data_IF_016935549268
#
_entry.id   IF_016935549268
#
_cell.length_a   1.000
_cell.length_b   1.000
_cell.length_c   1.000
_cell.angle_alpha   90.00
_cell.angle_beta   90.00
_cell.angle_gamma   90.00
#
_symmetry.space_group_name_H-M   'P 1'
#
loop_
_entity.id
_entity.type
_entity.pdbx_description
1 polymer ?
#
# COMPACT_ATOMS: atom_id res chain seq x y z
N UNK A 1 -42.79 26.31 -21.45
CA UNK A 1 -42.81 24.62 -20.84
C UNK A 1 -41.29 25.10 -21.71
N UNK A 2 -41.12 24.96 -22.94
CA UNK A 2 -40.10 24.54 -23.43
C UNK A 2 -38.54 24.86 -22.92
N UNK A 3 -38.93 26.12 -22.60
CA UNK A 3 -36.94 26.98 -21.81
C UNK A 3 -37.17 25.96 -20.32
N UNK A 4 -38.27 25.59 -19.88
CA UNK A 4 -37.88 24.78 -18.52
C UNK A 4 -37.39 23.74 -19.00
N UNK A 5 -37.85 22.71 -19.75
CA UNK A 5 -37.44 21.69 -20.17
C UNK A 5 -35.74 21.66 -20.74
N UNK A 6 -35.37 22.93 -21.35
CA UNK A 6 -33.86 23.49 -21.44
C UNK A 6 -33.29 23.57 -20.50
N UNK A 7 -33.79 24.17 -19.49
CA UNK A 7 -32.83 24.39 -18.43
C UNK A 7 -32.67 23.11 -17.39
N UNK A 8 -33.33 22.05 -17.47
CA UNK A 8 -33.56 20.68 -16.74
C UNK A 8 -32.25 20.12 -17.34
N UNK A 9 -32.48 19.68 -18.60
CA UNK A 9 -31.18 19.16 -19.24
C UNK A 9 -30.05 19.41 -19.30
N UNK A 10 -29.86 21.11 -19.08
CA UNK A 10 -28.64 21.33 -19.07
C UNK A 10 -28.21 21.24 -17.42
N UNK A 11 -28.56 20.74 -16.40
CA UNK A 11 -28.67 20.63 -15.20
C UNK A 11 -28.39 19.08 -15.26
N UNK A 12 -28.52 18.37 -15.93
CA UNK A 12 -28.59 16.72 -16.01
C UNK A 12 -27.35 16.98 -16.50
N UNK A 13 -26.87 17.17 -17.72
CA UNK A 13 -25.77 17.34 -17.78
C UNK A 13 -24.63 17.06 -17.54
N UNK A 14 -24.98 18.52 -16.53
CA UNK A 14 -23.43 18.82 -15.71
C UNK A 14 -23.54 18.09 -14.19
N UNK A 15 -24.40 17.42 -14.02
CA UNK A 15 -24.43 16.41 -12.64
C UNK A 15 -23.97 15.11 -13.21
N UNK A 16 -24.10 14.48 -14.35
CA UNK A 16 -22.86 13.47 -14.72
C UNK A 16 -21.57 13.37 -14.94
N UNK A 17 -21.63 14.93 -15.27
CA UNK A 17 -20.06 15.02 -16.00
C UNK A 17 -18.88 14.69 -14.13
N UNK A 18 -19.89 15.33 -13.48
CA UNK A 18 -18.60 15.18 -12.00
C UNK A 18 -18.91 14.02 -11.12
N UNK A 19 -19.28 13.14 -11.65
CA UNK A 19 -19.75 12.02 -11.23
C UNK A 19 -18.52 10.64 -11.51
N UNK A 20 -17.85 11.35 -12.87
CA UNK A 20 -17.13 10.20 -13.51
C UNK A 20 -15.00 10.93 -13.13
N UNK A 21 -15.34 11.65 -11.97
CA UNK A 21 -13.98 11.89 -11.32
C UNK A 21 -13.41 10.94 -10.41
N UNK A 22 -14.00 9.54 -10.67
CA UNK A 22 -14.02 8.58 -9.30
C UNK A 22 -12.27 8.22 -10.00
N UNK A 23 -11.27 8.99 -9.58
CA UNK A 23 -9.52 8.23 -10.47
C UNK A 23 -9.68 6.48 -9.47
N UNK A 24 -9.83 5.75 -10.25
CA UNK A 24 -9.62 4.17 -10.19
C UNK A 24 -8.16 4.67 -10.09
N UNK A 25 -7.24 4.72 -8.68
CA UNK A 25 -5.87 4.89 -8.58
C UNK A 25 -5.81 3.16 -9.21
N UNK A 26 -4.32 3.10 -10.16
CA UNK A 26 -4.05 1.72 -9.86
C UNK A 26 -3.62 1.51 -8.73
N UNK A 27 -3.98 -0.05 -8.46
CA UNK A 27 -3.91 -0.60 -7.92
C UNK A 27 -1.87 -0.65 -7.29
N UNK A 28 -1.37 -0.24 -6.28
CA UNK A 28 -0.11 0.21 -6.09
C UNK A 28 0.61 -1.08 -5.46
N UNK A 29 1.88 -1.33 -6.04
CA UNK A 29 2.23 -2.64 -5.52
C UNK A 29 2.31 -2.58 -4.07
N UNK A 30 2.67 -3.82 -3.29
CA UNK A 30 2.68 -4.04 -2.24
C UNK A 30 3.43 -3.51 -1.63
N UNK A 31 3.55 -2.30 -0.51
CA UNK A 31 4.61 -1.50 0.67
C UNK A 31 4.04 -1.88 1.67
N UNK A 32 5.71 -2.07 2.48
CA UNK A 32 5.48 -2.28 3.74
C UNK A 32 6.66 -0.79 4.18
N UNK A 33 6.35 -0.14 5.24
CA UNK A 33 6.65 1.22 5.80
C UNK A 33 7.28 0.69 7.28
N UNK A 34 8.26 0.34 7.85
CA UNK A 34 8.63 0.48 9.44
C UNK A 34 9.27 2.08 9.79
N UNK A 35 8.47 2.00 10.30
CA UNK A 35 9.00 3.36 10.82
C UNK A 35 8.93 3.46 12.97
N UNK A 36 9.84 4.44 12.94
CA UNK A 36 9.80 4.88 15.10
C UNK A 36 8.85 5.59 14.98
N UNK A 37 7.71 5.01 15.80
CA UNK A 37 6.56 5.88 16.85
C UNK A 37 6.98 5.82 18.04
N UNK A 38 7.54 7.00 18.50
CA UNK A 38 7.62 7.24 19.76
C UNK A 38 8.43 6.19 20.96
N UNK A 39 8.12 5.20 21.24
CA UNK A 39 9.04 4.48 21.78
C UNK A 39 8.88 2.55 20.83
N UNK A 40 7.85 3.48 20.48
CA UNK A 40 7.61 1.53 19.33
C UNK A 40 8.21 1.71 17.67
N UNK A 41 8.33 0.42 17.13
CA UNK A 41 8.38 0.36 15.97
C UNK A 41 7.03 -0.80 15.62
N UNK A 42 6.70 0.41 14.21
CA UNK A 42 5.06 0.23 13.72
C UNK A 42 5.60 -0.29 12.21
N UNK A 43 5.18 -1.44 11.66
CA UNK A 43 4.96 -2.00 10.23
C UNK A 43 3.67 -1.14 9.51
N UNK A 44 3.33 -0.83 8.36
CA UNK A 44 2.23 -0.84 7.71
C UNK A 44 2.46 -1.10 7.00
N UNK A 45 1.17 -2.58 5.88
CA UNK A 45 1.51 -3.01 4.62
C UNK A 45 0.43 -2.28 3.90
N UNK A 46 0.58 -2.06 2.55
CA UNK A 46 -0.43 -1.41 1.83
C UNK A 46 -0.38 -1.53 0.77
N UNK A 47 -1.07 -1.92 -0.23
CA UNK A 47 -0.96 -2.15 -2.26
C UNK A 47 -1.76 -3.49 -2.38
N UNK A 48 -1.11 -3.70 -3.50
CA UNK A 48 -1.65 -5.10 -3.88
C UNK A 48 -0.69 -6.15 -4.74
N UNK A 49 -0.76 -7.38 -4.61
CA UNK A 49 0.31 -8.51 -5.03
C UNK A 49 -0.51 -8.92 -6.76
N UNK A 50 0.88 -9.01 -7.26
CA UNK A 50 0.08 -9.63 -8.60
C UNK A 50 0.56 -11.24 -8.69
N UNK A 51 -0.39 -12.19 -8.39
CA UNK A 51 -0.26 -13.54 -8.67
C UNK A 51 0.24 -14.27 -9.90
N UNK A 52 0.26 -13.70 -10.87
CA UNK A 52 0.53 -14.01 -12.51
C UNK A 52 1.74 -14.75 -12.01
N UNK A 53 2.19 -15.68 -13.06
CA UNK A 53 3.36 -16.60 -13.52
C UNK A 53 4.01 -17.57 -12.34
N UNK A 54 2.97 -17.39 -11.06
CA UNK A 54 2.98 -17.95 -9.38
C UNK A 54 2.32 -19.44 -9.97
N UNK A 55 2.83 -20.42 -9.05
CA UNK A 55 2.02 -21.30 -9.30
C UNK A 55 0.48 -21.30 -8.82
N UNK A 56 -0.63 -22.19 -9.78
CA UNK A 56 -1.94 -22.50 -9.84
C UNK A 56 -2.45 -22.63 -8.24
N UNK A 57 -1.39 -23.75 -7.70
CA UNK A 57 -1.64 -25.00 -6.53
C UNK A 57 -0.98 -23.98 -5.29
N UNK A 58 -1.10 -22.90 -4.24
CA UNK A 58 -0.15 -22.49 -3.67
C UNK A 58 -0.85 -23.72 -2.41
N UNK A 59 0.35 -23.93 -1.15
CA UNK A 59 0.75 -24.65 0.08
C UNK A 59 -0.55 -23.72 0.75
N UNK A 60 -1.22 -24.05 1.44
CA UNK A 60 -2.38 -23.88 2.32
C UNK A 60 -1.27 -23.63 4.06
N UNK A 61 -0.92 -22.81 4.38
CA UNK A 61 -0.49 -22.96 6.13
C UNK A 61 -1.09 -22.25 6.86
N UNK A 62 -0.79 -22.29 8.18
CA UNK A 62 -1.36 -21.52 8.90
C UNK A 62 0.03 -20.69 9.70
N UNK A 63 0.44 -19.43 9.94
CA UNK A 63 0.86 -18.70 10.37
C UNK A 63 0.90 -17.51 11.43
N UNK A 64 1.75 -16.88 11.41
CA UNK A 64 1.77 -15.30 12.42
C UNK A 64 2.65 -14.03 11.30
N UNK A 65 2.46 -13.01 12.07
CA UNK A 65 3.54 -12.21 11.73
C UNK A 65 4.64 -12.25 12.43
N UNK A 66 5.79 -12.04 11.75
CA UNK A 66 7.06 -12.05 11.94
C UNK A 66 8.19 -11.48 11.30
N UNK A 67 9.09 -10.47 11.76
CA UNK A 67 10.27 -10.26 11.33
C UNK A 67 11.95 -10.70 11.61
N UNK A 68 12.53 -11.43 10.36
CA UNK A 68 13.82 -12.23 10.73
C UNK A 68 14.84 -11.29 9.34
N UNK A 69 15.02 -9.93 9.89
CA UNK A 69 15.96 -9.50 8.98
C UNK A 69 17.13 -10.06 8.37
N UNK A 70 17.85 -10.77 9.74
CA UNK A 70 19.00 -11.87 8.77
C UNK A 70 18.79 -12.54 7.55
N UNK A 71 17.27 -12.98 7.71
CA UNK A 71 17.40 -14.07 6.86
C UNK A 71 16.21 -13.32 5.47
N UNK A 72 16.10 -11.65 5.85
CA UNK A 72 15.10 -11.44 4.72
C UNK A 72 13.51 -11.53 4.95
N UNK A 73 13.32 -12.17 5.92
CA UNK A 73 11.83 -12.92 5.81
C UNK A 73 11.11 -11.57 6.90
N UNK A 74 9.69 -11.37 6.15
CA UNK A 74 9.13 -10.37 6.92
C UNK A 74 7.69 -11.03 6.68
N UNK A 75 6.52 -10.99 7.42
CA UNK A 75 5.29 -11.32 7.08
C UNK A 75 4.47 -9.99 8.64
N UNK A 76 3.44 -9.58 7.86
CA UNK A 76 2.92 -8.11 8.27
C UNK A 76 1.81 -9.14 8.69
N UNK A 77 1.10 -8.20 9.66
CA UNK A 77 -0.73 -8.75 9.43
C UNK A 77 -1.08 -8.82 11.80
N UNK A 78 -1.77 -9.45 11.19
CA UNK A 78 -2.07 -9.90 12.88
C UNK A 78 -1.00 -11.22 13.95
N UNK A 79 -1.17 -10.63 14.83
CA UNK A 79 -0.35 -12.17 15.49
C UNK A 79 -0.62 -12.99 15.89
N UNK A 80 -2.15 -13.09 16.06
CA UNK A 80 -2.79 -14.39 16.48
C UNK A 80 -2.04 -15.25 14.99
N UNK A 81 -2.28 -16.63 14.85
CA UNK A 81 -2.00 -17.37 13.67
C UNK A 81 -3.53 -17.18 12.99
N UNK A 82 -3.14 -17.32 11.84
CA UNK A 82 -3.84 -17.50 10.41
C UNK A 82 -3.82 -17.72 9.17
N UNK A 83 -4.41 -18.39 8.47
CA UNK A 83 -4.55 -18.89 7.37
C UNK A 83 -4.20 -18.48 5.97
N UNK A 84 -2.93 -18.61 5.39
CA UNK A 84 -2.67 -17.93 3.99
C UNK A 84 -2.33 -19.15 3.06
N UNK A 85 -2.64 -18.51 2.14
CA UNK A 85 -1.62 -19.34 0.70
C UNK A 85 -0.30 -19.27 0.55
N UNK A 86 0.43 -19.85 0.45
CA UNK A 86 1.95 -19.77 0.45
C UNK A 86 2.45 -20.00 -1.64
N UNK A 87 2.82 -19.35 -2.15
CA UNK A 87 3.36 -19.30 -3.57
C UNK A 87 5.15 -19.18 -3.31
N UNK A 88 5.43 -21.00 -3.84
CA UNK A 88 6.89 -20.45 -4.33
C UNK A 88 7.31 -19.47 -5.27
N UNK A 89 8.02 -19.01 -5.09
CA UNK A 89 8.26 -17.77 -5.38
C UNK A 89 9.96 -17.73 -6.10
N UNK A 90 10.47 -17.54 -7.39
CA UNK A 90 11.74 -17.17 -7.86
C UNK A 90 11.78 -15.74 -7.43
N UNK A 91 12.15 -15.25 -6.11
CA UNK A 91 12.33 -13.85 -5.60
C UNK A 91 13.72 -13.31 -6.07
N UNK A 92 13.92 -12.49 -6.67
CA UNK A 92 14.87 -11.43 -6.85
C UNK A 92 14.97 -10.46 -6.18
N UNK A 93 16.58 -10.05 -5.16
CA UNK A 93 16.55 -8.93 -4.25
C UNK A 93 17.22 -8.88 -3.07
N UNK A 94 17.43 -8.15 -2.49
CA UNK A 94 18.21 -8.62 -1.52
C UNK A 94 17.73 -9.50 -0.44
N UNK A 95 19.09 -10.34 0.16
CA UNK A 95 19.36 -11.09 0.55
C UNK A 95 18.53 -11.67 2.21
N UNK A 96 19.28 -10.06 2.66
CA UNK A 96 18.77 -9.54 4.42
C UNK A 96 18.53 -8.10 4.31
N UNK A 97 17.68 -7.50 5.36
CA UNK A 97 18.08 -6.12 5.29
C UNK A 97 17.98 -5.67 7.07
N UNK A 98 18.80 -6.92 7.67
CA UNK A 98 19.29 -6.26 8.88
C UNK A 98 20.39 -7.64 9.47
N UNK A 99 20.57 -7.37 10.39
CA UNK A 99 21.33 -9.12 11.58
C UNK A 99 20.70 -9.36 12.57
N UNK A 100 19.24 -9.09 12.65
CA UNK A 100 17.97 -9.27 13.68
C UNK A 100 17.55 -10.56 13.12
N UNK A 101 17.39 -11.29 14.01
CA UNK A 101 16.63 -13.01 13.92
C UNK A 101 15.25 -12.73 13.95
N UNK A 102 14.80 -13.92 14.41
CA UNK A 102 12.89 -13.82 14.71
C UNK A 102 12.97 -13.16 15.81
N UNK A 103 11.55 -11.73 15.39
CA UNK A 103 11.32 -11.14 16.39
C UNK A 103 9.59 -11.12 16.11
N UNK A 104 8.89 -11.56 17.05
CA UNK A 104 7.55 -11.65 16.92
C UNK A 104 6.83 -9.86 17.56
N UNK A 105 5.54 -9.44 16.67
CA UNK A 105 5.12 -8.69 16.94
C UNK A 105 4.39 -8.22 18.06
N UNK A 106 3.82 -7.29 19.16
CA UNK A 106 3.24 -7.86 20.28
C UNK A 106 2.21 -7.26 20.02
N UNK A 107 1.26 -6.53 18.35
CA UNK A 107 -0.08 -6.46 18.35
C UNK A 107 0.45 -6.25 16.85
N UNK A 108 -1.24 -6.78 16.06
CA UNK A 108 -1.41 -6.50 14.53
C UNK A 108 -2.57 -6.81 13.91
N UNK A 109 -2.91 -6.18 12.74
CA UNK A 109 -4.16 -6.15 12.74
C UNK A 109 -4.28 -6.39 10.62
N UNK A 110 -5.19 -6.84 10.36
CA UNK A 110 -5.63 -6.74 8.78
C UNK A 110 -5.30 -8.11 8.07
N UNK A 111 -4.56 -8.12 6.87
CA UNK A 111 -4.28 -9.08 5.91
C UNK A 111 -2.88 -9.61 6.25
N UNK A 112 -2.65 -10.99 6.13
CA UNK A 112 -1.46 -11.66 7.02
C UNK A 112 -0.89 -11.55 5.57
N UNK A 113 0.42 -10.89 4.97
CA UNK A 113 0.87 -10.83 3.38
C UNK A 113 2.64 -10.85 3.90
N UNK A 114 3.41 -11.34 3.13
CA UNK A 114 4.89 -11.33 3.62
C UNK A 114 5.67 -12.21 2.47
N UNK A 115 6.85 -12.34 2.77
CA UNK A 115 7.93 -12.79 1.71
C UNK A 115 8.85 -13.23 3.09
N UNK A 116 9.56 -14.29 2.04
CA UNK A 116 10.81 -14.84 2.44
C UNK A 116 11.60 -15.41 1.82
N UNK A 117 12.85 -14.32 1.07
CA UNK A 117 13.76 -14.53 0.20
C UNK A 117 14.67 -15.66 0.54
N UNK A 118 15.24 -16.43 1.80
CA UNK A 118 15.33 -16.83 2.24
C UNK A 118 14.71 -18.65 1.53
N UNK A 119 13.56 -18.62 1.68
CA UNK A 119 12.95 -19.94 0.98
C UNK A 119 12.48 -19.80 -0.01
N UNK A 120 12.44 -18.40 -0.85
CA UNK A 120 11.58 -18.00 -2.21
C UNK A 120 10.31 -18.23 -2.12
N UNK A 121 9.08 -17.72 -1.14
CA UNK A 121 8.55 -18.23 -0.55
C UNK A 121 7.01 -16.44 -0.35
N UNK A 122 6.15 -16.72 -1.28
CA UNK A 122 5.24 -15.65 -0.90
C UNK A 122 4.05 -15.97 -0.31
N UNK A 123 3.65 -14.93 0.93
CA UNK A 123 2.30 -15.13 1.73
C UNK A 123 1.00 -14.24 0.98
N UNK A 124 0.35 -15.25 1.25
CA UNK A 124 -1.09 -13.56 1.05
C UNK A 124 -1.96 -14.27 1.83
N UNK A 125 -3.01 -13.67 2.12
CA UNK A 125 -4.54 -14.22 2.81
C UNK A 125 -4.64 -15.58 2.23
N UNK A 126 -5.20 -16.44 3.07
CA UNK A 126 -6.14 -17.71 2.37
C UNK A 126 -7.17 -17.08 1.04
N UNK A 127 -7.49 -17.46 -0.02
CA UNK A 127 -8.53 -17.43 -1.02
C UNK A 127 -7.85 -16.05 -2.06
N UNK A 128 -6.71 -15.27 -1.49
CA UNK A 128 -6.14 -13.82 -2.43
C UNK A 128 -6.67 -13.83 -3.45
N UNK A 129 -7.13 -12.62 -4.10
CA UNK A 129 -7.44 -12.48 -5.46
C UNK A 129 -6.60 -11.55 -5.65
N UNK A 130 -5.81 -11.89 -6.97
CA UNK A 130 -4.63 -11.51 -7.55
C UNK A 130 -4.93 -9.87 -7.93
N UNK A 131 -4.10 -8.83 -7.35
CA UNK A 131 -4.33 -7.00 -7.49
C UNK A 131 -5.45 -6.46 -6.74
N UNK A 132 -6.03 -7.79 -5.88
CA UNK A 132 -6.83 -7.41 -4.55
C UNK A 132 -6.10 -6.45 -3.56
N UNK A 133 -6.41 -5.08 -3.14
CA UNK A 133 -6.04 -4.51 -1.87
C UNK A 133 -5.93 -5.18 -0.59
N UNK A 134 -5.11 -5.06 -0.48
CA UNK A 134 -4.16 -5.35 0.99
C UNK A 134 -3.71 -4.99 1.77
N UNK A 135 -3.89 -5.02 2.95
CA UNK A 135 -3.75 -3.65 4.08
C UNK A 135 -3.92 -4.26 5.59
N UNK A 136 -2.15 -4.15 6.13
CA UNK A 136 -2.24 -4.47 7.86
C UNK A 136 -1.07 -3.58 8.21
N UNK A 137 -1.17 -3.65 9.52
CA UNK A 137 0.14 -3.84 10.26
C UNK A 137 0.62 -4.61 11.60
N UNK A 138 1.61 -4.42 11.82
CA UNK A 138 2.05 -4.81 13.22
C UNK A 138 3.18 -3.97 13.76
N UNK A 139 3.15 -4.32 15.36
CA UNK A 139 3.92 -3.15 16.29
C UNK A 139 4.89 -4.58 17.32
N UNK A 140 5.69 -3.70 17.40
CA UNK A 140 6.85 -3.99 18.48
C UNK A 140 7.06 -2.52 19.45
N UNK A 141 6.45 -3.15 20.87
CA UNK A 141 6.51 -2.34 21.46
C UNK A 141 8.15 -2.14 22.70
N UNK A 142 8.20 -0.84 23.05
CA UNK A 142 9.59 -0.54 23.59
C UNK A 142 10.49 -0.91 22.47
N UNK A 143 10.46 -1.09 21.28
CA UNK A 143 11.63 -1.40 20.48
C UNK A 143 12.23 0.27 19.32
N UNK A 144 13.37 -0.45 19.04
CA UNK A 144 13.61 0.39 18.21
C UNK A 144 14.55 -0.64 16.66
N UNK A 145 14.73 0.25 15.91
CA UNK A 145 15.74 -0.14 14.55
C UNK A 145 16.98 -1.25 15.09
N UNK A 146 17.45 -0.37 16.28
CA UNK A 146 18.38 -1.01 17.00
C UNK A 146 18.28 -2.24 17.73
N UNK A 147 17.82 -2.38 18.40
CA UNK A 147 16.96 -3.37 19.26
C UNK A 147 16.48 -4.50 18.35
N UNK A 148 15.71 -4.10 17.45
CA UNK A 148 15.18 -5.44 16.14
C UNK A 148 16.46 -5.45 15.14
N UNK A 149 17.89 -4.87 15.32
CA UNK A 149 18.90 -5.11 14.64
C UNK A 149 18.54 -5.18 12.79
N UNK A 150 17.28 -4.28 12.41
CA UNK A 150 17.34 -3.91 11.31
C UNK A 150 17.86 -2.96 10.73
N UNK A 151 18.23 -2.76 9.57
CA UNK A 151 18.82 -1.69 8.88
C UNK A 151 18.18 -0.37 8.33
N UNK A 152 18.15 0.78 8.58
CA UNK A 152 17.02 2.01 7.69
C UNK A 152 17.76 1.56 5.98
N UNK A 153 16.31 1.82 5.10
CA UNK A 153 17.13 1.30 3.88
C UNK A 153 15.54 1.17 2.74
N UNK A 154 15.40 1.03 1.72
CA UNK A 154 14.44 0.76 0.92
C UNK A 154 14.68 -1.07 0.22
N UNK A 155 14.33 -2.04 0.67
CA UNK A 155 14.11 -3.57 0.11
C UNK A 155 13.44 -3.25 -0.67
N UNK A 156 13.39 -3.96 -2.09
CA UNK A 156 12.50 -4.50 -3.03
C UNK A 156 12.75 -5.91 -3.79
N UNK A 157 11.74 -6.51 -3.62
CA UNK A 157 11.64 -7.84 -4.31
C UNK A 157 11.22 -7.90 -5.48
N UNK A 158 11.36 -8.80 -6.29
CA UNK A 158 10.67 -8.81 -7.66
C UNK A 158 10.59 -10.20 -7.54
N UNK A 159 9.20 -10.91 -8.55
CA UNK A 159 9.07 -12.23 -9.05
C UNK A 159 8.56 -12.66 -10.75
N UNK A 160 8.56 -11.19 -11.03
CA UNK A 160 8.08 -10.92 -12.34
C UNK A 160 8.49 -9.20 -13.08
N UNK A 161 7.91 -9.11 -14.13
CA UNK A 161 8.00 -7.81 -15.00
C UNK A 161 6.93 -6.92 -14.63
N UNK A 162 5.90 -8.03 -14.57
CA UNK A 162 4.74 -7.03 -14.65
C UNK A 162 4.03 -6.37 -13.35
N UNK A 163 2.72 -5.16 -13.21
CA UNK A 163 2.84 -4.52 -12.80
C UNK A 163 2.57 -5.35 -11.08
N UNK A 164 2.57 -4.79 -9.74
CA UNK A 164 2.82 -5.64 -8.96
C UNK A 164 3.32 -6.78 -8.35
N UNK A 165 4.15 -7.48 -9.54
CA UNK A 165 4.56 -8.31 -8.93
C UNK A 165 6.51 -7.86 -8.44
N UNK A 166 6.20 -6.97 -7.06
CA UNK A 166 7.35 -6.93 -6.12
C UNK A 166 6.53 -6.08 -4.51
N UNK A 167 7.45 -6.98 -3.90
CA UNK A 167 7.17 -6.24 -2.40
C UNK A 167 8.30 -5.40 -1.95
N UNK A 168 8.10 -4.13 -1.51
CA UNK A 168 8.88 -2.99 -1.29
C UNK A 168 8.60 -3.11 0.29
N UNK A 169 9.81 -3.04 1.18
CA UNK A 169 9.76 -2.44 2.43
C UNK A 169 11.03 -1.89 2.43
N UNK A 170 10.34 -0.44 3.13
CA UNK A 170 11.17 0.91 3.75
C UNK A 170 11.34 0.62 5.39
N UNK A 171 12.43 1.06 5.58
CA UNK A 171 12.78 0.57 6.75
C UNK A 171 13.46 2.49 7.49
N UNK A 172 12.84 2.98 8.39
CA UNK A 172 12.99 4.05 8.76
C UNK A 172 12.03 5.41 7.76
N UNK A 173 12.18 6.24 8.53
CA UNK A 173 11.32 7.53 7.38
C UNK A 173 12.08 7.75 6.43
N UNK A 174 11.77 7.28 5.17
CA UNK A 174 11.62 7.96 4.34
C UNK A 174 11.25 9.15 4.11
N UNK A 175 11.92 10.39 4.38
CA UNK A 175 11.55 11.61 4.10
C UNK A 175 10.80 11.59 2.98
N UNK A 176 9.53 11.64 3.05
CA UNK A 176 8.28 11.79 1.92
C UNK A 176 8.70 12.59 1.14
N UNK A 177 9.34 12.49 0.07
CA UNK A 177 9.75 13.32 -1.15
C UNK A 177 7.78 14.39 -1.06
N UNK A 178 8.27 15.54 -0.59
CA UNK A 178 7.57 16.61 -0.33
C UNK A 178 6.34 16.27 -1.23
N UNK A 179 5.40 15.74 -0.53
CA UNK A 179 4.15 16.21 -2.11
C UNK A 179 3.99 17.32 -1.92
N UNK A 180 3.97 17.75 -3.10
CA UNK A 180 3.51 19.47 -3.11
C UNK A 180 2.23 19.60 -3.20
N UNK A 181 1.55 19.37 -1.99
CA UNK A 181 0.43 19.72 -1.56
C UNK A 181 0.13 21.26 -1.79
N UNK A 182 0.73 22.24 -1.61
CA UNK A 182 0.60 23.40 -1.83
C UNK A 182 0.36 24.10 -3.21
N UNK A 183 0.51 23.10 -4.48
CA UNK A 183 0.68 23.35 -6.15
C UNK A 183 -0.41 23.17 -6.65
N UNK A 184 -1.30 21.99 -6.45
CA UNK A 184 -2.64 21.40 -6.97
C UNK A 184 -3.50 21.71 -6.47
N UNK A 185 -3.59 22.03 -4.86
CA UNK A 185 -4.85 22.80 -3.69
C UNK A 185 -5.01 24.05 -4.27
N UNK A 186 -3.83 24.71 -4.16
CA UNK A 186 -3.91 26.17 -4.57
C UNK A 186 -4.02 26.76 -6.43
N UNK A 187 -3.73 25.88 -6.95
CA UNK A 187 -3.96 26.07 -8.21
C UNK A 187 -5.70 25.67 -8.77
N UNK A 188 -6.19 24.67 -8.23
CA UNK A 188 -7.77 24.41 -8.19
C UNK A 188 -8.43 25.37 -7.91
N UNK A 189 -8.12 25.93 -6.42
CA UNK A 189 -8.72 26.78 -6.22
C UNK A 189 -8.66 28.26 -6.87
N UNK A 190 -7.48 29.09 -7.11
CA UNK A 190 -7.08 29.86 -7.86
C UNK A 190 -7.79 29.57 -9.38
N UNK A 191 -8.11 28.50 -9.70
CA UNK A 191 -8.98 27.89 -11.36
C UNK A 191 -10.35 28.29 -10.91
N UNK A 192 -10.56 27.91 -9.80
CA UNK A 192 -12.07 27.79 -8.72
C UNK A 192 -12.77 29.56 -9.06
N UNK A 193 -11.76 30.27 -7.98
CA UNK A 193 -12.24 31.81 -7.99
C UNK A 193 -12.53 32.76 -9.09
N UNK A 194 -11.07 31.92 -10.06
CA UNK A 194 -11.21 32.75 -11.89
C UNK A 194 -12.47 32.42 -12.37
N UNK A 195 -13.34 30.86 -12.36
CA UNK A 195 -14.18 30.87 -12.79
C UNK A 195 -15.61 31.48 -12.19
N UNK A 196 -15.76 31.21 -11.30
CA UNK A 196 -16.45 32.63 -10.33
C UNK A 196 -16.69 34.12 -10.62
N UNK A 197 -15.79 34.41 -11.11
CA UNK A 197 -15.49 36.17 -11.15
C UNK A 197 -15.82 35.91 -12.42
N UNK A 198 -16.02 35.17 -13.68
CA UNK A 198 -16.31 35.13 -15.26
C UNK A 198 -17.91 35.30 -14.98
N UNK A 199 -17.98 34.23 -14.21
CA UNK A 199 -20.04 33.92 -13.96
C UNK A 199 -19.98 35.24 -13.44
N UNK A 200 -19.48 35.36 -12.48
CA UNK A 200 -20.55 37.00 -11.70
C UNK A 200 -20.16 38.34 -12.61
N UNK A 201 -19.29 38.35 -14.09
CA UNK A 201 -18.96 39.29 -14.94
C UNK A 201 -20.38 39.06 -15.99
N UNK A 202 -20.85 37.65 -15.99
CA UNK A 202 -21.90 37.73 -16.99
C UNK A 202 -23.52 37.53 -16.73
N UNK A 203 -24.01 37.94 -15.14
CA UNK A 203 -24.79 37.52 -14.75
C UNK A 203 -24.88 39.28 -14.35
N UNK A 204 -24.15 39.93 -14.71
CA UNK A 204 -24.11 41.78 -14.32
C UNK A 204 -24.57 42.24 -15.14
N UNK A 205 -25.03 42.21 -16.35
CA UNK A 205 -25.53 42.91 -17.80
C UNK A 205 -26.66 42.02 -18.00
#
# INVERSE_FOLDING_TARGET
>A
MKTLILAAIRYSLMFTAVTSLFCVQPAQAYTVTLEQVGSNVVATGSGAINLAGLPINPITVSTSSILDARRGDITTGPTNVSVVDVYAAVLTGPSNFGSGSEFFPDAGSGDLVGISIDQGLLFVPHGYVSNAALSDSMAFNNATFASLFVTPGTYVWTWGTEANQNFTLQIGSVGVPGVPDGGSTVSLLGFGLLGLAVLRRKLSC
#
